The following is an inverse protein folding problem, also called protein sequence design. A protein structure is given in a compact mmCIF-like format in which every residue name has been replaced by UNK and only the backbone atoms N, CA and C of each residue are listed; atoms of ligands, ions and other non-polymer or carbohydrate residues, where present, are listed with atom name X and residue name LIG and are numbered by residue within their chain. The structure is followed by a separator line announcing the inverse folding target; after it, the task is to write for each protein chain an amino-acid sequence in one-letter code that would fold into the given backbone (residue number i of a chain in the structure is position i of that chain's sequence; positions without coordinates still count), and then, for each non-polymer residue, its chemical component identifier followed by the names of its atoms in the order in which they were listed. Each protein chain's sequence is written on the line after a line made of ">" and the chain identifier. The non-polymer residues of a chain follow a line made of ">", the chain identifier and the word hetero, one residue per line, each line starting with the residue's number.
data_IF_094979020926
#
_entry.id   IF_094979020926
#
_cell.length_a   1.000
_cell.length_b   1.000
_cell.length_c   1.000
_cell.angle_alpha   90.00
_cell.angle_beta   90.00
_cell.angle_gamma   90.00
#
_symmetry.space_group_name_H-M   'P 1'
#
loop_
_entity.id
_entity.type
_entity.pdbx_description
1 polymer ?
#
# COMPACT_ATOMS: atom_id res chain seq x y z
N UNK A 1 -42.55 -13.81 35.71
CA UNK A 1 -42.25 -12.13 34.29
C UNK A 1 -40.93 -11.83 34.67
N UNK A 2 -40.75 -11.00 35.70
CA UNK A 2 -39.36 -10.04 35.45
C UNK A 2 -38.42 -10.86 35.36
N UNK A 3 -38.12 -12.02 36.02
CA UNK A 3 -36.84 -12.58 35.67
C UNK A 3 -36.67 -13.37 34.93
N UNK A 4 -37.46 -13.20 33.39
CA UNK A 4 -37.36 -13.85 32.02
C UNK A 4 -36.50 -12.01 31.39
N UNK A 5 -37.71 -10.91 31.67
CA UNK A 5 -37.34 -10.05 31.29
C UNK A 5 -35.84 -9.29 31.56
N UNK A 6 -35.25 -9.98 32.39
CA UNK A 6 -33.77 -9.93 33.02
C UNK A 6 -32.84 -10.56 32.54
N UNK A 7 -32.92 -11.77 32.48
CA UNK A 7 -32.67 -12.41 31.60
C UNK A 7 -31.81 -12.51 30.13
N UNK A 8 -32.99 -11.81 29.62
CA UNK A 8 -33.12 -11.70 27.73
C UNK A 8 -32.93 -10.55 27.65
N UNK A 9 -32.30 -9.28 28.72
CA UNK A 9 -31.56 -8.09 28.50
C UNK A 9 -30.05 -8.21 28.80
N UNK A 10 -29.99 -9.08 29.89
CA UNK A 10 -28.56 -9.93 29.73
C UNK A 10 -28.15 -10.40 28.73
N UNK A 11 -28.53 -11.44 28.07
CA UNK A 11 -28.22 -11.78 26.94
C UNK A 11 -28.10 -11.19 25.74
N UNK A 12 -29.11 -10.22 25.84
CA UNK A 12 -29.02 -9.10 24.39
C UNK A 12 -27.48 -8.50 24.91
N UNK A 13 -27.33 -8.34 26.12
CA UNK A 13 -26.24 -6.70 25.88
C UNK A 13 -24.55 -8.07 26.10
N UNK A 14 -25.50 -8.89 26.29
CA UNK A 14 -23.83 -10.04 26.12
C UNK A 14 -23.51 -10.63 24.72
N UNK A 15 -24.75 -10.82 23.77
CA UNK A 15 -24.82 -10.45 22.69
C UNK A 15 -23.77 -9.74 21.47
N UNK A 16 -24.69 -8.23 21.88
CA UNK A 16 -24.42 -6.98 21.44
C UNK A 16 -23.11 -6.71 21.81
N UNK A 17 -21.77 -7.03 23.08
CA UNK A 17 -20.65 -6.84 23.26
C UNK A 17 -20.36 -7.75 22.34
N UNK A 18 -20.48 -9.51 21.91
CA UNK A 18 -19.42 -10.05 21.16
C UNK A 18 -19.33 -9.92 20.37
N UNK A 19 -20.72 -9.29 19.40
CA UNK A 19 -20.70 -8.51 18.07
C UNK A 19 -20.18 -7.51 17.96
N UNK A 20 -19.92 -6.37 19.05
CA UNK A 20 -19.18 -5.41 18.83
C UNK A 20 -17.73 -5.73 18.99
N UNK A 21 -17.27 -6.57 19.62
CA UNK A 21 -15.75 -6.99 19.75
C UNK A 21 -15.59 -7.72 18.21
N UNK A 22 -16.71 -8.52 18.30
CA UNK A 22 -16.32 -9.15 16.82
C UNK A 22 -15.53 -8.29 15.65
N UNK A 23 -16.87 -7.28 15.50
CA UNK A 23 -16.85 -6.22 14.32
C UNK A 23 -15.12 -5.37 14.96
N UNK A 24 -14.96 -4.60 16.09
CA UNK A 24 -13.24 -4.18 16.27
C UNK A 24 -12.53 -4.93 15.73
N UNK A 25 -12.95 -6.15 16.61
CA UNK A 25 -11.47 -7.48 15.72
C UNK A 25 -11.00 -7.13 13.85
N UNK A 26 -12.17 -7.56 13.71
CA UNK A 26 -12.48 -7.70 12.51
C UNK A 26 -12.10 -6.47 11.24
N UNK A 27 -12.74 -5.12 11.64
CA UNK A 27 -12.11 -4.23 11.91
C UNK A 27 -10.27 -3.83 11.43
N UNK A 28 -10.22 -4.32 12.67
CA UNK A 28 -8.79 -3.76 13.31
C UNK A 28 -7.70 -5.20 12.57
N UNK A 29 -8.62 -6.28 12.25
CA UNK A 29 -8.09 -7.42 10.84
C UNK A 29 -7.56 -6.71 9.85
N UNK A 30 -8.71 -5.91 9.06
CA UNK A 30 -9.20 -5.46 8.09
C UNK A 30 -8.01 -4.39 7.56
N UNK A 31 -7.85 -3.28 8.72
CA UNK A 31 -7.16 -2.24 8.54
C UNK A 31 -5.84 -2.75 8.44
N UNK A 32 -5.52 -3.15 9.83
CA UNK A 32 -3.86 -4.49 9.44
C UNK A 32 -3.25 -5.06 8.31
N UNK A 33 -4.62 -5.87 8.05
CA UNK A 33 -3.81 -6.29 6.41
C UNK A 33 -3.67 -5.19 5.86
N UNK A 34 -4.72 -4.17 5.31
CA UNK A 34 -4.49 -3.10 4.17
C UNK A 34 -3.08 -2.52 4.63
N UNK A 35 -3.27 -2.31 5.60
CA UNK A 35 -1.90 -0.95 6.16
C UNK A 35 -0.80 -2.59 5.96
N UNK A 36 -0.87 -3.63 6.20
CA UNK A 36 0.54 -4.54 6.33
C UNK A 36 1.51 -5.14 4.44
N UNK A 37 0.27 -4.59 3.77
CA UNK A 37 0.37 -5.27 1.96
C UNK A 37 1.11 -3.36 1.24
N UNK A 38 1.22 -2.52 2.04
CA UNK A 38 1.86 -1.59 1.18
C UNK A 38 2.16 -0.09 2.27
N UNK A 39 2.76 1.26 1.71
CA UNK A 39 3.10 2.13 2.22
C UNK A 39 1.70 2.65 2.67
N UNK A 40 1.39 2.48 3.96
CA UNK A 40 0.43 3.10 4.62
C UNK A 40 -0.41 4.57 4.46
N UNK A 41 -1.38 4.44 3.66
CA UNK A 41 -1.99 6.07 3.63
C UNK A 41 -1.78 6.12 1.92
N UNK A 42 -1.13 6.05 1.33
CA UNK A 42 -0.49 5.93 -0.10
C UNK A 42 -1.75 5.84 -0.66
N UNK A 43 -2.37 6.71 -1.60
CA UNK A 43 -3.99 6.15 -2.27
C UNK A 43 -3.41 6.34 -3.83
N UNK A 44 -2.85 7.05 -4.08
CA UNK A 44 -2.44 7.27 -5.68
C UNK A 44 -1.14 6.53 -5.84
N UNK A 45 -0.89 5.80 -6.97
CA UNK A 45 -0.08 5.10 -7.65
C UNK A 45 0.71 5.30 -9.13
N UNK A 46 1.63 4.86 -9.87
CA UNK A 46 1.67 5.28 -10.97
C UNK A 46 2.06 3.34 -11.17
N UNK A 47 1.69 2.89 -12.29
CA UNK A 47 1.72 1.33 -12.30
C UNK A 47 2.72 1.20 -13.87
N UNK A 48 3.50 0.95 -14.17
CA UNK A 48 4.25 0.68 -15.40
C UNK A 48 4.42 -0.97 -15.72
N UNK A 49 3.62 -1.03 -17.39
CA UNK A 49 3.38 -2.33 -17.64
C UNK A 49 4.45 -2.54 -18.46
N UNK A 50 4.78 -1.74 -19.56
CA UNK A 50 6.53 -2.39 -19.60
C UNK A 50 7.27 -1.23 -19.84
N UNK A 51 8.43 -1.69 -20.37
CA UNK A 51 9.64 -0.77 -20.41
C UNK A 51 10.15 -0.87 -21.81
N UNK A 52 10.52 0.02 -22.66
CA UNK A 52 10.81 -0.08 -24.04
C UNK A 52 12.56 -0.80 -23.89
N UNK A 53 12.68 -1.54 -24.96
CA UNK A 53 14.00 -2.38 -24.99
C UNK A 53 15.18 -1.62 -24.88
N UNK A 54 15.31 -0.16 -25.45
CA UNK A 54 15.86 1.09 -25.26
C UNK A 54 16.22 1.84 -24.68
N UNK A 55 14.81 1.90 -23.58
CA UNK A 55 15.12 2.44 -22.49
C UNK A 55 15.66 1.91 -21.27
N UNK A 56 16.94 1.93 -20.57
CA UNK A 56 17.73 1.91 -19.96
C UNK A 56 17.30 1.89 -18.14
N UNK A 57 17.73 1.28 -17.09
CA UNK A 57 17.34 1.04 -15.86
C UNK A 57 17.68 2.54 -15.16
N UNK A 58 18.90 3.02 -15.54
CA UNK A 58 19.31 4.30 -14.90
C UNK A 58 18.40 5.78 -15.48
N UNK A 59 18.25 5.42 -16.75
CA UNK A 59 17.37 6.80 -17.37
C UNK A 59 15.79 6.77 -16.53
N UNK A 60 15.64 5.44 -16.29
CA UNK A 60 13.77 5.53 -15.70
C UNK A 60 14.15 5.55 -13.79
N UNK A 61 15.01 5.37 -12.84
CA UNK A 61 15.43 5.37 -12.02
C UNK A 61 15.75 7.05 -11.61
N UNK A 62 16.60 7.67 -12.56
CA UNK A 62 17.08 9.17 -12.60
C UNK A 62 15.50 10.19 -12.73
N UNK A 63 14.69 9.89 -13.90
CA UNK A 63 13.71 10.29 -13.84
C UNK A 63 12.78 9.90 -12.58
N UNK A 64 12.67 9.05 -11.96
CA UNK A 64 12.35 8.90 -10.85
C UNK A 64 12.35 9.90 -9.47
N UNK A 65 13.78 9.95 -9.34
CA UNK A 65 14.80 10.36 -8.40
C UNK A 65 14.76 11.81 -8.53
N UNK A 66 15.03 12.27 -10.13
CA UNK A 66 14.37 14.08 -10.39
C UNK A 66 13.43 14.30 -9.77
N UNK A 67 12.20 13.88 -10.43
CA UNK A 67 10.83 13.81 -9.72
C UNK A 67 10.33 13.93 -8.39
N UNK A 68 11.13 12.89 -7.51
CA UNK A 68 10.87 12.97 -6.39
C UNK A 68 11.58 13.98 -5.54
N UNK A 69 13.03 14.63 -6.34
CA UNK A 69 13.40 15.56 -5.59
C UNK A 69 13.03 16.85 -5.61
N UNK A 70 12.45 17.33 -7.05
CA UNK A 70 12.03 18.60 -7.65
C UNK A 70 10.46 18.51 -6.84
N UNK A 71 9.59 17.76 -6.75
CA UNK A 71 8.59 17.86 -6.51
C UNK A 71 8.38 17.59 -4.88
N UNK A 72 9.31 17.38 -4.08
CA UNK A 72 9.75 16.63 -2.83
C UNK A 72 8.24 15.74 -2.21
N UNK A 73 8.30 14.71 -3.11
CA UNK A 73 7.61 13.26 -2.60
C UNK A 73 8.12 12.38 -3.08
N UNK A 74 7.51 11.55 -1.95
CA UNK A 74 8.45 10.19 -1.98
C UNK A 74 7.95 8.94 -2.45
N UNK A 75 8.76 8.42 -3.35
CA UNK A 75 8.71 7.14 -4.27
C UNK A 75 8.65 5.82 -3.92
N UNK A 76 7.43 4.87 -3.25
CA UNK A 76 7.59 3.72 -3.05
C UNK A 76 7.41 2.69 -3.99
N UNK A 77 7.95 1.66 -4.18
CA UNK A 77 7.91 0.38 -5.10
C UNK A 77 7.91 -0.93 -4.17
N UNK A 78 6.63 -1.91 -4.61
CA UNK A 78 6.36 -3.08 -3.77
C UNK A 78 7.06 -4.27 -4.92
N UNK A 79 7.83 -5.03 -3.98
CA UNK A 79 8.09 -6.77 -5.13
C UNK A 79 7.38 -7.50 -4.24
N UNK A 80 7.34 -8.58 -5.23
CA UNK A 80 6.95 -8.13 -6.41
C UNK A 80 5.39 -8.05 -6.43
N UNK A 81 4.86 -7.64 -7.32
CA UNK A 81 3.49 -7.19 -7.85
C UNK A 81 1.94 -8.51 -7.68
N UNK A 82 1.40 -8.81 -6.77
CA UNK A 82 0.03 -9.66 -6.79
C UNK A 82 -0.11 -11.36 -6.89
N UNK A 83 0.47 -11.20 -8.11
CA UNK A 83 1.03 -12.67 -8.36
C UNK A 83 1.56 -13.63 -7.33
N UNK A 84 0.49 -14.47 -6.91
CA UNK A 84 0.91 -15.84 -5.95
C UNK A 84 1.42 -16.04 -5.55
N UNK A 85 1.73 -15.21 -4.03
CA UNK A 85 2.42 -17.03 -2.62
C UNK A 85 3.23 -16.54 -1.94
N UNK A 86 4.33 -15.60 -2.21
CA UNK A 86 5.46 -15.18 -1.37
C UNK A 86 5.42 -14.41 -0.67
N UNK A 87 5.71 -13.92 0.63
CA UNK A 87 5.38 -12.60 1.74
C UNK A 87 6.38 -11.85 2.16
N UNK A 88 7.52 -11.65 1.00
CA UNK A 88 8.76 -11.13 1.54
C UNK A 88 8.95 -9.78 0.69
N UNK A 89 7.94 -8.89 0.93
CA UNK A 89 7.79 -7.42 0.36
C UNK A 89 9.04 -6.65 0.11
N UNK A 90 10.27 -6.28 -0.67
CA UNK A 90 10.86 -5.73 -0.90
C UNK A 90 10.68 -4.27 -1.07
N UNK A 91 10.41 -3.04 -0.14
CA UNK A 91 10.12 -2.15 -0.95
C UNK A 91 11.30 -0.92 -1.47
N UNK A 92 11.23 -0.72 -2.45
CA UNK A 92 12.30 0.49 -3.01
C UNK A 92 11.55 2.18 -2.36
N UNK A 93 12.65 3.09 -2.60
CA UNK A 93 12.06 4.08 -1.87
C UNK A 93 12.77 5.38 -3.14
N UNK A 94 12.41 6.07 -3.52
CA UNK A 94 13.00 7.17 -4.30
C UNK A 94 12.89 8.42 -3.48
N UNK A 95 13.32 9.10 -2.49
CA UNK A 95 13.37 9.89 -1.40
C UNK A 95 13.50 11.63 -1.69
N UNK A 96 12.20 12.39 -2.20
CA UNK A 96 12.10 13.37 -2.03
C UNK A 96 12.04 14.81 -1.03
N UNK A 97 10.94 14.19 0.03
CA UNK A 97 10.71 14.41 1.24
C UNK A 97 11.72 13.88 2.22
N UNK A 98 12.35 13.81 3.16
CA UNK A 98 12.93 12.86 3.99
C UNK A 98 12.33 12.66 5.07
N UNK A 99 11.83 13.86 5.55
CA UNK A 99 10.68 14.57 6.38
C UNK A 99 9.49 13.84 6.94
N UNK A 100 8.89 13.02 5.35
CA UNK A 100 7.60 12.38 5.49
C UNK A 100 7.98 10.35 5.29
N UNK A 101 9.09 10.14 5.07
CA UNK A 101 9.69 8.81 4.62
C UNK A 101 8.69 7.60 6.18
N UNK A 102 7.80 6.85 5.27
CA UNK A 102 7.14 6.58 6.27
C UNK A 102 8.04 5.37 6.68
N UNK A 103 9.28 4.72 6.13
CA UNK A 103 10.01 3.90 6.92
C UNK A 103 11.46 4.73 7.58
N UNK A 104 12.22 3.79 8.07
CA UNK A 104 13.59 4.28 8.48
C UNK A 104 14.80 3.87 7.18
N UNK A 105 15.18 4.92 6.58
CA UNK A 105 16.41 4.53 5.32
C UNK A 105 17.39 3.90 5.87
N UNK A 106 18.08 4.89 7.15
CA UNK A 106 19.20 4.03 8.16
C UNK A 106 19.17 3.10 8.52
N UNK A 107 18.40 2.39 8.81
CA UNK A 107 17.85 0.84 9.40
C UNK A 107 17.36 -0.18 8.75
N UNK A 108 17.20 0.56 7.04
CA UNK A 108 16.21 -0.36 6.43
C UNK A 108 15.31 -0.69 6.43
N UNK A 109 14.94 -0.65 7.44
CA UNK A 109 13.12 -1.11 7.61
C UNK A 109 11.86 -0.34 7.42
N UNK A 110 11.09 -0.79 6.79
CA UNK A 110 9.89 -0.33 6.64
C UNK A 110 8.85 -0.66 8.10
N UNK A 111 8.03 -0.05 8.41
CA UNK A 111 7.13 -0.37 9.56
C UNK A 111 6.29 -1.53 9.44
N UNK A 112 6.98 -2.70 10.00
CA UNK A 112 6.58 -3.92 9.27
C UNK A 112 5.23 -4.00 10.22
N UNK A 113 4.32 -4.27 10.57
CA UNK A 113 3.26 -4.49 11.43
C UNK A 113 2.77 -5.80 11.64
N UNK A 114 3.88 -6.53 12.32
CA UNK A 114 3.57 -7.73 12.65
C UNK A 114 4.92 -8.81 12.26
N UNK A 115 5.90 -9.33 13.66
CA UNK A 115 6.63 -10.49 13.70
C UNK A 115 7.06 -11.50 12.47
N UNK A 116 5.67 -11.49 11.70
CA UNK A 116 5.82 -12.88 10.61
C UNK A 116 6.82 -12.86 9.31
N UNK A 117 7.02 -11.12 9.10
CA UNK A 117 7.34 -10.62 7.91
C UNK A 117 8.52 -9.59 8.24
N UNK A 118 9.70 -9.84 7.13
CA UNK A 118 10.69 -8.42 7.44
C UNK A 118 10.32 -7.45 6.47
N UNK A 119 9.95 -6.59 6.55
CA UNK A 119 9.84 -5.15 5.60
C UNK A 119 10.93 -4.43 5.73
N UNK A 120 11.77 -4.77 4.18
CA UNK A 120 12.79 -4.28 3.87
C UNK A 120 12.40 -2.81 3.12
N UNK A 121 13.45 -1.85 3.65
CA UNK A 121 13.18 -0.49 2.54
C UNK A 121 14.12 -0.20 2.39
N UNK A 122 14.46 -0.28 1.08
CA UNK A 122 15.88 -0.27 -0.28
C UNK A 122 15.77 1.01 -0.45
N UNK A 123 17.15 1.55 -1.06
CA UNK A 123 17.33 2.88 -1.59
C UNK A 123 16.91 2.35 -3.26
N UNK A 124 16.44 2.93 -3.97
CA UNK A 124 15.41 3.29 -5.33
C UNK A 124 16.85 2.71 -6.32
N UNK A 125 17.94 3.28 -5.92
CA UNK A 125 19.25 2.96 -6.92
C UNK A 125 19.26 1.18 -7.03
N UNK A 126 19.04 0.36 -5.32
CA UNK A 126 19.34 -1.02 -5.88
C UNK A 126 18.43 -1.90 -6.43
N UNK A 127 17.20 -1.03 -6.93
CA UNK A 127 16.08 -1.78 -8.33
C UNK A 127 16.80 -2.38 -8.88
N UNK A 128 16.99 -3.73 -9.68
CA UNK A 128 17.52 -4.12 -10.71
C UNK A 128 16.09 -3.67 -12.01
N UNK A 129 16.61 -4.25 -13.58
CA UNK A 129 15.78 -3.87 -14.44
C UNK A 129 14.37 -4.32 -14.73
N UNK A 130 14.25 -6.03 -14.30
CA UNK A 130 13.31 -6.85 -14.09
C UNK A 130 12.01 -6.53 -12.91
N UNK A 131 13.05 -5.42 -11.56
CA UNK A 131 12.00 -4.86 -11.31
C UNK A 131 11.04 -3.41 -11.42
N UNK A 132 11.37 -2.92 -11.85
CA UNK A 132 10.92 -1.67 -12.50
C UNK A 132 9.29 -2.12 -12.76
N UNK A 133 9.11 -3.21 -13.21
CA UNK A 133 7.48 -3.27 -13.64
C UNK A 133 6.69 -3.23 -12.44
N UNK A 134 5.08 -3.01 -12.64
CA UNK A 134 4.79 -2.70 -11.06
C UNK A 134 3.99 -1.95 -10.82
N UNK A 135 3.71 -1.57 -9.50
CA UNK A 135 3.15 -0.50 -9.11
C UNK A 135 4.11 0.65 -8.18
N UNK A 136 3.99 1.42 -8.13
CA UNK A 136 5.01 3.09 -7.52
C UNK A 136 3.89 3.86 -6.54
N UNK A 137 3.80 3.73 -5.64
CA UNK A 137 3.31 4.46 -4.86
C UNK A 137 4.04 5.54 -4.74
N UNK A 138 3.03 6.41 -4.55
CA UNK A 138 3.57 8.33 -4.87
C UNK A 138 2.39 9.11 -3.56
N UNK A 139 3.72 9.39 -1.94
CA UNK A 139 2.94 9.76 -1.01
C UNK A 139 2.86 11.52 -1.33
N UNK A 140 1.85 11.93 -2.34
CA UNK A 140 1.53 13.05 -3.14
C UNK A 140 0.35 13.42 -3.35
N UNK A 141 0.23 14.75 -4.38
CA UNK A 141 -1.41 15.10 -4.74
C UNK A 141 -1.72 14.37 -6.12
N UNK A 142 -2.69 14.58 -6.43
CA UNK A 142 -3.04 13.84 -7.85
C UNK A 142 -1.91 14.47 -8.89
N UNK A 143 -1.32 16.34 -8.89
CA UNK A 143 -0.76 16.71 -9.84
C UNK A 143 0.38 16.09 -9.40
N UNK A 144 0.97 15.82 -8.65
CA UNK A 144 2.32 15.32 -8.31
C UNK A 144 2.86 13.73 -9.23
N UNK A 145 1.52 13.12 -8.92
CA UNK A 145 1.24 11.73 -9.25
C UNK A 145 1.20 11.79 -11.21
N UNK A 146 0.71 12.89 -11.43
CA UNK A 146 0.70 13.74 -13.32
C UNK A 146 1.80 13.59 -13.77
N UNK A 147 2.72 14.85 -12.56
CA UNK A 147 4.08 15.00 -13.11
C UNK A 147 5.15 13.75 -13.29
N UNK A 148 4.74 12.66 -11.95
CA UNK A 148 5.71 11.28 -12.39
C UNK A 148 5.39 10.43 -13.50
N UNK A 149 3.87 10.99 -13.61
CA UNK A 149 4.00 9.70 -15.29
C UNK A 149 4.15 10.44 -16.43
N UNK A 150 4.32 11.72 -16.19
CA UNK A 150 4.21 12.70 -17.59
C UNK A 150 5.94 12.75 -17.70
N UNK A 151 6.88 12.32 -16.60
CA UNK A 151 8.18 12.29 -16.77
C UNK A 151 8.85 10.78 -17.33
N UNK A 152 7.59 9.50 -16.64
CA UNK A 152 7.79 8.07 -17.25
C UNK A 152 7.69 8.07 -19.00
N UNK A 153 6.25 9.15 -18.76
CA UNK A 153 5.55 9.10 -20.39
C UNK A 153 6.74 9.30 -21.06
N UNK A 154 7.61 10.50 -21.05
CA UNK A 154 8.71 10.61 -21.89
C UNK A 154 9.90 10.32 -22.11
N UNK A 155 10.07 9.07 -21.07
CA UNK A 155 10.80 7.87 -21.68
C UNK A 155 10.16 6.93 -22.71
N UNK A 156 9.17 6.92 -23.13
CA UNK A 156 8.41 6.38 -23.86
C UNK A 156 8.13 4.49 -23.02
N UNK A 157 7.60 5.25 -21.28
CA UNK A 157 7.26 4.23 -21.12
C UNK A 157 6.14 3.72 -20.84
N UNK A 158 4.99 2.81 -20.87
CA UNK A 158 3.70 2.40 -20.67
C UNK A 158 3.61 2.64 -19.03
N UNK A 159 2.50 3.89 -18.89
CA UNK A 159 2.15 4.03 -17.13
C UNK A 159 0.92 4.54 -17.16
N UNK A 160 0.54 4.27 -16.31
CA UNK A 160 -1.67 4.39 -16.46
C UNK A 160 -1.15 4.66 -14.24
N UNK A 161 -2.27 5.73 -14.38
CA UNK A 161 -2.73 6.34 -12.51
C UNK A 161 -3.39 5.11 -12.02
N UNK A 162 -2.53 4.48 -11.08
CA UNK A 162 -3.68 3.76 -10.38
C UNK A 162 -3.96 4.18 -9.08
N UNK A 163 -5.21 4.26 -8.33
CA UNK A 163 -5.90 5.11 -7.04
C UNK A 163 -6.31 3.68 -6.65
N UNK A 164 -5.89 3.25 -5.32
CA UNK A 164 -6.53 2.77 -4.57
C UNK A 164 -7.37 3.29 -3.61
N UNK A 165 -8.50 2.81 -3.32
CA UNK A 165 -9.73 3.35 -2.31
C UNK A 165 -8.78 3.44 -0.98
N UNK A 166 -9.03 4.76 0.08
CA UNK A 166 -8.03 4.42 1.05
C UNK A 166 -9.10 2.97 2.08
N UNK A 167 -8.45 2.02 2.72
CA UNK A 167 -8.77 1.18 3.66
C UNK A 167 -9.98 1.47 4.05
N UNK A 168 -10.24 2.67 4.83
CA UNK A 168 -11.57 2.34 5.66
C UNK A 168 -12.65 2.74 4.81
N UNK A 169 -12.68 2.88 3.00
CA UNK A 169 -13.55 3.31 2.21
C UNK A 169 -13.72 1.50 1.59
N UNK A 170 -12.54 0.83 1.39
CA UNK A 170 -12.68 -0.41 1.19
C UNK A 170 -13.37 -1.46 2.43
N UNK A 171 -13.17 -1.42 3.86
CA UNK A 171 -13.73 -1.90 4.80
C UNK A 171 -15.02 -2.25 4.82
N UNK A 172 -16.17 -1.33 4.72
CA UNK A 172 -17.74 -0.90 4.52
C UNK A 172 -18.06 -2.26 3.62
N UNK A 173 -16.85 -1.71 2.35
CA UNK A 173 -17.37 -2.75 1.25
C UNK A 173 -17.31 -4.47 1.08
N UNK A 174 -16.41 -4.25 1.94
CA UNK A 174 -16.11 -5.79 2.48
C UNK A 174 -16.95 -6.68 3.04
N UNK A 175 -17.62 -5.61 4.23
CA UNK A 175 -18.32 -6.21 5.16
C UNK A 175 -19.79 -6.48 4.19
N UNK A 176 -19.93 -5.69 3.03
CA UNK A 176 -21.62 -5.91 2.76
C UNK A 176 -21.41 -6.74 1.48
N UNK A 177 -20.11 -7.17 0.73
CA UNK A 177 -20.13 -7.34 -0.66
C UNK A 177 -19.15 -8.49 -0.88
N UNK A 178 -18.63 -8.89 -0.12
CA UNK A 178 -18.24 -10.40 0.54
C UNK A 178 -19.26 -11.16 0.84
N UNK A 179 -19.29 -12.50 -0.01
CA UNK A 179 -20.30 -13.97 0.12
C UNK A 179 -19.31 -14.24 1.39
N UNK A 180 -19.25 -14.59 2.55
CA UNK A 180 -18.80 -15.15 3.72
C UNK A 180 -18.83 -16.67 3.38
N UNK A 181 -18.96 -17.41 2.29
CA UNK A 181 -18.81 -18.66 1.80
C UNK A 181 -18.39 -18.10 0.45
N UNK A 182 -17.22 -19.18 -0.42
CA UNK A 182 -16.62 -19.09 -1.89
C UNK A 182 -14.89 -18.05 -1.76
N UNK A 183 -14.11 -18.76 -1.58
CA UNK A 183 -12.84 -18.98 -1.87
C UNK A 183 -13.11 -19.83 -2.95
#
# INVERSE_FOLDING_TARGET
>A
MRNNLVLGTALFWMATGLLSMTLLLSTAMFLTDEDRYGSEGITRAVALYSLPGQVSLHEVTTALDTVAHAERVNIYKDWPSAENGVRTTDHFVFAGDPGSIIGDVRSHTFPSFGGRYTGHLYPGDAIERDQLLGVFGVDGTAQQVRIVMDALAALGVDVRSVSSSPAVVRWPVSLVGSPWAVR
#
